data_IF_106597133212
#
_entry.id   IF_106597133212
#
_cell.length_a   1.000
_cell.length_b   1.000
_cell.length_c   1.000
_cell.angle_alpha   90.00
_cell.angle_beta   90.00
_cell.angle_gamma   90.00
#
_symmetry.space_group_name_H-M   'P 1'
#
loop_
_entity.id
_entity.type
_entity.pdbx_description
1 polymer ?
#
# COMPACT_ATOMS: atom_id res chain seq x y z
N UNK A 1 8.96 -18.15 -8.75
CA UNK A 1 7.60 -16.75 -8.73
C UNK A 1 6.63 -17.58 -8.62
N UNK A 2 6.28 -18.93 -8.09
CA UNK A 2 4.90 -19.35 -7.50
C UNK A 2 4.22 -19.02 -6.08
N UNK A 3 3.25 -18.83 -6.13
CA UNK A 3 2.41 -18.52 -4.83
C UNK A 3 1.65 -17.77 -4.73
N UNK A 4 1.60 -16.34 -6.27
CA UNK A 4 0.78 -15.47 -6.09
C UNK A 4 -0.25 -15.78 -7.35
N UNK A 5 -1.69 -15.32 -6.81
CA UNK A 5 -2.42 -15.61 -7.33
C UNK A 5 -2.85 -14.79 -8.78
N UNK A 6 -3.58 -15.70 -9.84
CA UNK A 6 -3.72 -15.30 -11.35
C UNK A 6 -3.71 -13.52 -11.69
N UNK A 7 -4.08 -12.82 -10.98
CA UNK A 7 -4.68 -11.44 -10.77
C UNK A 7 -4.07 -10.35 -10.41
N UNK A 8 -3.20 -10.74 -8.97
CA UNK A 8 -2.09 -9.98 -8.45
C UNK A 8 -1.47 -10.08 -9.77
N UNK A 9 -0.94 -11.62 -10.37
CA UNK A 9 0.34 -11.67 -10.65
C UNK A 9 0.33 -10.75 -12.24
N UNK A 10 -0.92 -10.83 -12.51
CA UNK A 10 -1.47 -9.80 -14.18
C UNK A 10 -1.36 -8.09 -13.53
N UNK A 11 -1.48 -7.97 -12.41
CA UNK A 11 -2.00 -6.58 -12.14
C UNK A 11 -0.49 -5.85 -11.97
N UNK A 12 0.45 -6.82 -11.15
CA UNK A 12 2.22 -6.39 -10.86
C UNK A 12 2.23 -6.47 -12.61
N UNK A 13 2.62 -7.14 -13.36
CA UNK A 13 3.52 -7.23 -14.66
C UNK A 13 3.00 -5.66 -15.04
N UNK A 14 1.61 -4.89 -15.16
CA UNK A 14 1.69 -4.01 -15.69
C UNK A 14 1.92 -2.51 -14.92
N UNK A 15 2.50 -2.87 -13.61
CA UNK A 15 2.73 -1.55 -12.91
C UNK A 15 4.47 -1.28 -13.09
N UNK A 16 4.60 -0.54 -14.07
CA UNK A 16 6.46 -0.08 -14.36
C UNK A 16 7.14 -0.10 -13.29
N UNK A 17 8.36 -1.16 -13.68
CA UNK A 17 9.72 -1.73 -12.92
C UNK A 17 10.38 -0.22 -12.14
N UNK A 18 10.88 0.52 -11.35
CA UNK A 18 11.54 1.72 -10.90
C UNK A 18 13.63 1.13 -11.93
N UNK A 19 14.06 1.90 -12.14
CA UNK A 19 15.61 1.66 -12.54
C UNK A 19 16.71 2.22 -11.68
N UNK A 20 16.06 3.24 -10.98
CA UNK A 20 17.28 4.00 -9.65
C UNK A 20 16.92 3.44 -8.72
N UNK A 21 18.28 2.85 -7.90
CA UNK A 21 18.70 2.37 -6.75
C UNK A 21 19.23 3.46 -5.82
N UNK A 22 18.15 4.21 -5.27
CA UNK A 22 18.43 5.27 -4.76
C UNK A 22 17.52 5.76 -3.34
N UNK A 23 18.09 5.81 -2.33
CA UNK A 23 17.20 6.01 -0.98
C UNK A 23 17.04 7.69 -0.65
N UNK A 24 16.81 7.85 0.52
CA UNK A 24 16.28 9.57 0.90
C UNK A 24 17.65 10.20 1.34
N UNK A 25 18.45 9.29 1.26
CA UNK A 25 19.86 10.08 1.36
C UNK A 25 20.79 10.16 0.11
N UNK A 26 20.09 10.07 -0.95
CA UNK A 26 21.24 10.14 -2.11
C UNK A 26 20.93 11.64 -3.25
N UNK A 27 20.40 12.25 -2.24
CA UNK A 27 20.23 14.10 -2.91
C UNK A 27 19.24 13.70 -4.37
N UNK A 28 20.25 14.35 -5.27
CA UNK A 28 19.64 14.04 -6.75
C UNK A 28 19.15 12.57 -7.15
N UNK A 29 20.01 11.55 -7.13
CA UNK A 29 19.50 10.31 -6.97
C UNK A 29 18.48 9.90 -6.47
N UNK A 30 17.82 10.48 -5.40
CA UNK A 30 16.53 10.34 -5.17
C UNK A 30 15.10 10.93 -5.16
N UNK A 31 15.73 12.82 -5.72
CA UNK A 31 14.34 12.80 -6.66
C UNK A 31 14.23 11.78 -8.02
N UNK A 32 15.43 11.56 -9.00
CA UNK A 32 15.36 10.83 -9.75
C UNK A 32 14.20 9.47 -9.72
N UNK A 33 14.51 8.79 -8.43
CA UNK A 33 13.86 7.73 -7.98
C UNK A 33 12.22 8.15 -7.63
N UNK A 34 12.02 9.20 -7.21
CA UNK A 34 11.40 9.52 -6.65
C UNK A 34 9.97 9.89 -7.58
N UNK A 35 10.82 10.59 -8.82
CA UNK A 35 10.03 10.74 -10.35
C UNK A 35 9.46 9.52 -10.63
N UNK A 36 10.18 8.12 -10.78
CA UNK A 36 9.64 7.02 -11.04
C UNK A 36 9.25 6.21 -10.12
N UNK A 37 8.77 6.67 -8.48
CA UNK A 37 7.95 6.54 -7.81
C UNK A 37 6.55 6.93 -8.45
N UNK A 38 6.62 8.58 -8.42
CA UNK A 38 5.24 8.89 -9.14
C UNK A 38 4.47 8.22 -10.13
N UNK A 39 5.48 7.67 -11.30
CA UNK A 39 5.15 7.40 -12.97
C UNK A 39 4.65 6.00 -12.14
N UNK A 40 4.90 5.12 -11.31
CA UNK A 40 4.39 3.73 -10.98
C UNK A 40 2.95 3.87 -10.25
N UNK A 41 2.80 4.91 -9.16
CA UNK A 41 1.47 5.24 -8.54
C UNK A 41 0.62 5.14 -9.80
N UNK A 42 0.89 6.78 -10.59
CA UNK A 42 -0.14 7.00 -11.71
C UNK A 42 -0.43 6.11 -12.34
N UNK A 43 0.13 5.51 -12.77
CA UNK A 43 0.19 4.02 -13.77
C UNK A 43 -0.72 2.83 -12.87
N UNK A 44 -0.26 2.71 -11.93
CA UNK A 44 -1.15 2.17 -10.94
C UNK A 44 -2.82 1.98 -10.66
N UNK A 45 -2.79 3.97 -10.39
CA UNK A 45 -4.33 4.34 -9.80
C UNK A 45 -4.36 4.32 -11.53
N UNK A 46 -4.15 4.88 -12.45
CA UNK A 46 -5.04 4.87 -14.01
C UNK A 46 -5.42 3.23 -14.57
N UNK A 47 -4.74 2.26 -14.49
CA UNK A 47 -4.93 0.91 -14.57
C UNK A 47 -6.11 0.66 -13.17
N UNK A 48 -5.98 1.18 -11.98
CA UNK A 48 -7.34 1.02 -11.01
C UNK A 48 -8.67 1.46 -11.70
N UNK A 49 -8.72 2.75 -12.05
CA UNK A 49 -9.71 3.45 -12.36
C UNK A 49 -10.30 2.54 -13.41
N UNK A 50 -9.51 2.24 -15.02
CA UNK A 50 -10.07 1.51 -15.64
C UNK A 50 -10.64 0.14 -15.63
N UNK A 51 -10.38 -0.31 -14.72
CA UNK A 51 -10.91 -1.56 -14.34
C UNK A 51 -12.19 -1.16 -13.28
N UNK A 52 -12.50 -0.27 -12.93
CA UNK A 52 -13.53 0.40 -12.07
C UNK A 52 -13.45 -0.23 -10.30
N UNK A 53 -12.12 -0.75 -10.00
CA UNK A 53 -11.66 -0.97 -9.00
C UNK A 53 -10.36 0.17 -7.97
N UNK A 54 -10.56 1.26 -8.37
CA UNK A 54 -9.68 2.32 -7.36
C UNK A 54 -10.12 2.14 -6.01
N UNK A 55 -8.82 2.07 -5.06
CA UNK A 55 -9.35 1.46 -3.68
C UNK A 55 -7.99 2.51 -3.01
N UNK A 56 -7.01 3.13 -3.55
CA UNK A 56 -5.98 4.60 -3.13
C UNK A 56 -6.45 5.31 -3.37
N UNK A 57 -5.58 6.40 -2.49
CA UNK A 57 -5.29 8.05 -3.38
C UNK A 57 -4.11 8.50 -1.76
N UNK A 58 -2.92 8.22 -2.15
CA UNK A 58 -1.30 8.72 -1.56
C UNK A 58 -1.39 10.34 -2.01
N UNK A 59 -0.48 10.68 -0.95
CA UNK A 59 0.53 12.19 -1.99
C UNK A 59 1.71 11.96 -0.83
N UNK A 60 3.02 12.52 -1.24
CA UNK A 60 3.52 12.96 -0.20
C UNK A 60 3.25 14.42 0.69
N UNK A 61 3.46 13.91 1.33
CA UNK A 61 3.00 15.13 3.03
C UNK A 61 4.00 16.08 2.21
N UNK A 62 5.44 15.69 2.59
CA UNK A 62 6.36 16.57 2.30
C UNK A 62 7.48 16.79 1.01
N UNK A 63 7.58 17.89 0.38
CA UNK A 63 8.48 17.57 -0.50
C UNK A 63 9.56 16.92 -0.84
N UNK A 64 10.04 16.75 0.09
CA UNK A 64 11.27 15.39 -0.19
C UNK A 64 10.84 13.78 -0.52
N UNK A 65 9.52 13.87 -0.22
CA UNK A 65 8.84 12.58 -0.55
C UNK A 65 9.04 11.62 0.57
N UNK A 66 9.48 11.86 1.32
CA UNK A 66 9.73 10.77 2.75
C UNK A 66 8.83 10.40 3.44
N UNK A 67 8.07 11.24 3.47
CA UNK A 67 6.87 11.32 4.12
C UNK A 67 5.38 11.28 3.81
N UNK A 68 4.25 9.77 3.42
CA UNK A 68 3.19 9.88 2.52
C UNK A 68 1.81 9.72 3.59
N UNK A 69 1.17 10.53 2.91
CA UNK A 69 -0.27 10.70 3.75
C UNK A 69 -1.35 10.22 2.56
N UNK A 70 -2.39 9.64 2.79
CA UNK A 70 -3.48 9.71 2.04
C UNK A 70 -4.77 8.36 2.64
N UNK A 71 -5.94 8.16 2.10
CA UNK A 71 -7.13 7.38 2.06
C UNK A 71 -6.68 6.15 0.92
N UNK A 72 -7.11 4.66 1.62
CA UNK A 72 -7.56 3.89 1.41
C UNK A 72 -8.76 3.46 1.49
N UNK A 73 -9.23 2.56 0.75
CA UNK A 73 -11.11 2.11 0.58
C UNK A 73 -10.92 0.67 0.50
N UNK A 74 -11.97 -0.51 0.92
CA UNK A 74 -12.10 -1.69 0.36
C UNK A 74 -13.76 -1.77 0.60
N UNK A 75 -14.35 -2.02 -0.38
CA UNK A 75 -15.88 -2.30 -0.27
C UNK A 75 -15.98 -3.68 -0.07
N UNK A 76 -16.88 -4.17 0.81
CA UNK A 76 -17.16 -4.56 1.44
C UNK A 76 -18.91 -4.49 1.57
N UNK A 77 -19.53 -6.22 1.19
CA UNK A 77 -20.95 -6.08 1.48
C UNK A 77 -21.90 -4.40 0.61
N UNK A 78 -21.94 -3.95 -0.54
CA UNK A 78 -22.16 -2.59 -1.41
C UNK A 78 -21.62 -1.66 -0.16
N UNK A 79 -20.98 -1.23 0.72
CA UNK A 79 -20.96 -0.33 1.78
C UNK A 79 -19.31 -0.35 1.38
N UNK A 80 -18.92 1.36 1.56
CA UNK A 80 -17.12 1.73 1.42
C UNK A 80 -16.46 1.69 2.50
N UNK A 81 -15.57 1.33 3.04
CA UNK A 81 -15.04 1.37 4.29
C UNK A 81 -13.45 2.22 3.71
N UNK A 82 -13.34 3.47 4.32
CA UNK A 82 -12.10 4.55 4.18
C UNK A 82 -11.95 4.16 5.31
N UNK A 83 -10.08 4.15 5.11
CA UNK A 83 -9.15 4.45 6.08
C UNK A 83 -8.33 5.22 5.91
N UNK A 84 -7.08 6.50 6.74
CA UNK A 84 -6.02 6.93 6.65
C UNK A 84 -5.07 5.73 6.91
N UNK A 85 -4.34 6.40 5.81
CA UNK A 85 -2.90 5.34 5.63
C UNK A 85 -2.15 6.37 6.00
N UNK A 86 -0.98 6.12 7.01
CA UNK A 86 0.37 7.04 6.53
C UNK A 86 1.49 6.22 6.72
N UNK A 87 2.64 6.57 6.11
CA UNK A 87 4.01 5.97 6.24
C UNK A 87 4.94 6.73 5.82
N UNK A 88 6.02 6.52 6.80
CA UNK A 88 7.51 6.98 6.31
C UNK A 88 8.57 5.82 5.55
N UNK A 89 9.29 6.67 4.67
CA UNK A 89 10.26 5.97 3.78
C UNK A 89 11.51 5.78 5.26
N UNK A 90 11.95 4.64 4.89
CA UNK A 90 13.18 4.42 6.06
C UNK A 90 14.45 4.76 5.09
N UNK A 91 15.67 4.93 5.93
CA UNK A 91 16.28 5.62 5.35
C UNK A 91 17.42 4.69 4.71
N UNK A 92 17.37 3.29 4.96
CA UNK A 92 17.94 1.76 4.10
C UNK A 92 16.49 2.00 2.81
N UNK A 93 15.78 2.42 2.48
CA UNK A 93 15.18 2.26 1.24
C UNK A 93 15.97 2.68 -0.66
N UNK A 94 15.44 1.34 -1.59
CA UNK A 94 14.70 0.36 -1.10
C UNK A 94 14.69 -0.54 -1.11
N UNK A 95 15.89 -0.73 -0.25
CA UNK A 95 16.13 -2.07 0.39
C UNK A 95 14.79 -2.61 1.44
N UNK A 96 14.87 -1.50 2.22
CA UNK A 96 13.23 -2.21 3.12
C UNK A 96 12.31 -1.40 2.84
N UNK A 97 11.07 -2.22 2.53
CA UNK A 97 10.37 -1.73 2.40
C UNK A 97 9.55 -0.46 3.46
N UNK A 98 8.73 0.83 3.02
CA UNK A 98 8.09 1.40 3.82
C UNK A 98 6.98 0.35 4.85
N UNK A 99 6.82 0.63 6.41
CA UNK A 99 6.30 0.52 7.22
C UNK A 99 4.39 0.83 6.93
N UNK A 100 3.83 0.70 6.23
CA UNK A 100 2.24 0.72 6.12
C UNK A 100 1.69 0.72 7.76
N UNK A 101 0.78 2.26 8.08
CA UNK A 101 0.29 2.69 9.01
C UNK A 101 -1.22 2.82 8.26
N UNK A 102 -2.24 2.13 9.36
CA UNK A 102 -3.84 2.36 9.42
C UNK A 102 -4.11 2.96 10.77
N UNK A 103 -3.88 4.13 11.29
CA UNK A 103 -3.79 4.50 12.82
C UNK A 103 -5.79 3.98 13.19
N UNK A 104 -6.60 4.19 12.40
CA UNK A 104 -7.96 3.70 12.47
C UNK A 104 -7.98 2.37 13.12
N UNK A 105 -7.40 1.38 12.60
CA UNK A 105 -6.80 0.40 12.92
C UNK A 105 -5.89 -0.53 13.72
N UNK A 106 -5.36 0.27 14.19
CA UNK A 106 -4.17 0.27 15.07
C UNK A 106 -5.15 -0.16 16.49
N UNK A 107 -4.35 -1.20 17.23
CA UNK A 107 -4.84 -2.38 17.89
C UNK A 107 -6.52 -2.71 17.95
N UNK A 108 -7.16 -2.53 17.19
CA UNK A 108 -8.20 -3.71 16.53
C UNK A 108 -7.79 -5.21 16.09
N UNK A 109 -6.70 -4.89 15.17
CA UNK A 109 -6.01 -6.24 15.50
C UNK A 109 -5.20 -6.54 15.45
N UNK A 110 -4.56 -7.81 16.09
CA UNK A 110 -2.71 -7.92 15.91
C UNK A 110 -2.31 -8.14 14.97
N UNK A 111 -2.65 -8.29 14.12
CA UNK A 111 -2.17 -8.44 11.97
C UNK A 111 -1.93 -6.86 11.77
N UNK A 112 -2.70 -5.79 12.43
CA UNK A 112 -2.42 -4.71 11.45
C UNK A 112 -0.51 -4.21 12.16
N UNK A 113 0.22 -4.77 12.68
CA UNK A 113 1.39 -5.06 13.07
C UNK A 113 2.23 -6.06 12.41
N UNK A 114 1.36 -6.60 11.59
CA UNK A 114 2.20 -7.56 10.77
C UNK A 114 1.94 -7.32 9.37
N UNK A 115 1.38 -6.27 9.07
CA UNK A 115 1.20 -5.69 7.92
C UNK A 115 2.38 -4.54 7.24
N UNK A 116 3.37 -3.79 8.56
CA UNK A 116 4.14 -3.28 8.24
C UNK A 116 5.28 -4.09 8.30
N UNK A 117 5.14 -5.49 8.87
CA UNK A 117 6.33 -6.51 8.79
C UNK A 117 6.03 -7.27 7.82
N UNK A 118 5.03 -7.87 7.24
CA UNK A 118 5.32 -8.36 5.76
C UNK A 118 4.92 -8.04 4.74
N UNK A 119 5.01 -6.05 4.52
CA UNK A 119 5.54 -5.43 3.59
C UNK A 119 6.47 -5.50 2.82
N UNK A 120 7.44 -6.34 3.76
CA UNK A 120 8.75 -6.96 3.40
C UNK A 120 9.05 -6.87 1.67
N UNK A 121 9.23 -5.99 1.12
CA UNK A 121 9.49 -6.18 -0.91
C UNK A 121 10.76 -7.00 -0.96
N UNK A 122 10.79 -7.84 -0.35
CA UNK A 122 12.02 -8.89 -0.22
C UNK A 122 11.21 -10.09 0.09
N UNK A 123 10.71 -11.07 -1.47
CA UNK A 123 10.80 -12.26 -2.08
C UNK A 123 12.51 -12.84 -1.27
N UNK A 124 13.11 -13.17 -0.34
CA UNK A 124 14.10 -14.66 -0.57
C UNK A 124 15.40 -13.97 -0.77
N UNK A 125 16.15 -13.90 0.60
CA UNK A 125 17.63 -13.88 0.52
C UNK A 125 18.76 -14.82 -1.07
N UNK A 126 17.84 -14.83 -1.52
CA UNK A 126 18.46 -16.05 -2.52
C UNK A 126 18.22 -15.55 -3.78
N UNK A 127 17.81 -14.69 -4.33
CA UNK A 127 18.11 -14.40 -5.49
C UNK A 127 19.17 -12.67 -5.89
N UNK A 128 20.14 -12.79 -6.81
CA UNK A 128 21.11 -12.32 -7.05
C UNK A 128 21.08 -10.86 -7.12
N UNK A 129 21.70 -9.77 -6.73
CA UNK A 129 21.39 -8.40 -6.66
C UNK A 129 20.73 -7.66 -8.24
N UNK A 130 21.29 -8.44 -9.14
CA UNK A 130 21.38 -8.50 -10.41
C UNK A 130 19.56 -8.45 -11.05
N UNK A 131 19.26 -9.73 -10.04
CA UNK A 131 17.74 -10.12 -10.64
C UNK A 131 16.62 -9.84 -9.89
N UNK A 132 16.75 -8.50 -8.56
CA UNK A 132 15.72 -8.58 -7.79
C UNK A 132 15.20 -7.25 -8.72
N UNK A 133 13.66 -7.44 -8.97
CA UNK A 133 12.51 -6.60 -9.51
C UNK A 133 13.04 -5.72 -8.49
N UNK A 134 12.98 -4.36 -9.38
CA UNK A 134 13.19 -3.07 -8.97
C UNK A 134 11.64 -2.09 -8.59
N UNK A 135 11.25 -2.99 -6.97
CA UNK A 135 9.99 -2.68 -6.39
C UNK A 135 9.83 -0.96 -5.89
N UNK A 136 9.07 -0.85 -5.97
CA UNK A 136 8.66 0.72 -5.50
C UNK A 136 7.00 0.72 -4.04
N UNK A 137 6.70 1.95 -3.97
CA UNK A 137 5.58 1.87 -3.45
C UNK A 137 4.44 1.54 -4.00
N UNK A 138 3.85 1.87 -4.86
CA UNK A 138 2.99 1.03 -5.79
C UNK A 138 2.72 -0.48 -5.90
N UNK A 139 4.17 -1.16 -5.58
CA UNK A 139 4.51 -2.51 -5.52
C UNK A 139 3.89 -2.91 -3.70
N UNK A 140 4.62 -2.13 -2.82
CA UNK A 140 4.31 -2.55 -1.93
C UNK A 140 2.66 -2.55 -1.90
N UNK A 141 2.05 -1.54 -2.55
CA UNK A 141 0.73 -1.67 -1.74
C UNK A 141 0.22 -2.73 -2.67
N UNK A 142 -0.08 -2.97 -3.46
CA UNK A 142 -0.45 -3.98 -4.24
C UNK A 142 0.09 -5.50 -3.97
N UNK A 143 0.90 -5.70 -3.43
CA UNK A 143 1.54 -6.71 -2.64
C UNK A 143 1.60 -6.96 -1.28
N UNK A 144 1.34 -5.93 -0.24
CA UNK A 144 1.15 -6.02 1.10
C UNK A 144 -0.72 -5.10 1.53
N UNK A 145 -0.38 -4.20 1.00
CA UNK A 145 -1.77 -3.67 1.44
C UNK A 145 -3.27 -3.96 1.12
N UNK A 146 -3.00 -4.03 -0.50
CA UNK A 146 -4.11 -4.89 -0.98
C UNK A 146 -4.88 -6.07 -0.61
N UNK A 147 -3.89 -7.26 -0.45
CA UNK A 147 -4.12 -8.72 -0.10
C UNK A 147 -5.01 -8.44 1.60
N UNK A 148 -4.16 -7.96 2.31
CA UNK A 148 -4.26 -7.66 3.58
C UNK A 148 -5.07 -7.16 4.05
N UNK A 149 -6.03 -5.77 3.10
CA UNK A 149 -7.62 -5.25 3.16
C UNK A 149 -8.28 -6.40 2.85
N UNK A 150 -8.40 -6.71 1.86
CA UNK A 150 -9.10 -8.36 1.15
C UNK A 150 -9.69 -9.32 2.39
N UNK A 151 -8.13 -9.90 2.69
CA UNK A 151 -8.17 -10.60 4.52
C UNK A 151 -9.01 -9.92 5.71
N UNK A 152 -8.63 -9.20 5.83
CA UNK A 152 -8.70 -8.21 7.68
C UNK A 152 -9.81 -7.91 7.58
N UNK A 153 -10.14 -6.74 6.62
CA UNK A 153 -11.54 -5.74 6.70
C UNK A 153 -13.04 -6.71 7.09
N UNK A 154 -13.29 -7.39 5.62
CA UNK A 154 -14.34 -8.50 6.02
C UNK A 154 -14.31 -8.71 7.37
N UNK A 155 -13.28 -9.94 8.18
CA UNK A 155 -13.80 -10.00 9.29
C UNK A 155 -13.76 -9.13 10.65
N UNK A 156 -13.06 -7.97 10.28
CA UNK A 156 -13.34 -6.89 11.54
C UNK A 156 -14.56 -6.31 11.07
N UNK A 157 -15.28 -6.34 10.28
CA UNK A 157 -16.91 -5.92 9.37
C UNK A 157 -17.45 -6.76 10.18
N UNK A 158 -17.67 -8.05 10.08
CA UNK A 158 -18.34 -9.12 10.59
C UNK A 158 -18.14 -8.83 12.30
N UNK A 159 -17.18 -8.94 12.52
CA UNK A 159 -17.01 -8.88 14.56
C UNK A 159 -17.52 -7.59 14.90
N UNK A 160 -17.61 -6.46 13.97
CA UNK A 160 -18.69 -5.49 14.74
C UNK A 160 -17.29 -4.43 15.03
N UNK A 161 -16.56 -4.91 14.66
CA UNK A 161 -15.08 -4.12 15.40
C UNK A 161 -14.70 -2.73 14.62
N UNK A 162 -15.62 -2.55 13.47
CA UNK A 162 -15.54 -1.46 12.24
C UNK A 162 -16.90 -1.59 11.91
N UNK A 163 -16.99 -0.10 12.24
CA UNK A 163 -18.69 0.09 11.97
C UNK A 163 -18.92 1.19 10.84
N UNK A 164 -19.50 1.10 9.63
CA UNK A 164 -20.22 2.17 8.35
C UNK A 164 -20.53 3.23 9.06
N UNK A 165 -19.58 4.38 8.38
CA UNK A 165 -19.79 5.99 8.86
C UNK A 165 -21.30 6.19 8.69
N UNK A 166 -22.22 5.39 7.86
CA UNK A 166 -23.80 5.48 7.95
C UNK A 166 -24.63 4.83 9.43
N UNK A 167 -23.52 3.48 10.16
CA UNK A 167 -24.31 3.24 11.12
C UNK A 167 -24.06 3.90 12.36
N UNK A 168 -23.18 5.32 12.28
CA UNK A 168 -22.67 5.82 13.48
C UNK A 168 -24.05 6.95 13.44
N UNK A 169 -24.47 7.53 12.34
CA UNK A 169 -25.39 8.25 12.19
C UNK A 169 -26.51 7.92 13.09
N UNK A 170 -27.11 6.41 13.11
CA UNK A 170 -28.33 5.85 13.36
C UNK A 170 -28.54 5.76 14.65
N UNK A 171 -26.98 6.41 15.39
CA UNK A 171 -27.67 6.30 17.27
C UNK A 171 -27.59 7.22 17.94
N UNK A 172 -27.78 8.35 17.13
CA UNK A 172 -27.69 9.87 17.58
C UNK A 172 -28.96 10.63 17.59
N UNK A 173 -30.58 9.47 17.35
CA UNK A 173 -31.29 10.11 17.87
C UNK A 173 -32.22 9.80 19.43
N UNK A 174 -32.20 10.56 20.38
CA UNK A 174 -32.96 10.65 21.25
C UNK A 174 -34.76 9.56 21.74
#
# INVERSE_FOLDING_TARGET
MEGWDPTTKSTLTQIPLLTVKAGPRDGAAWTQRLKEEYKALIAYTSMNKSRDNDWFRISAANPEGTRWTGKCWYVHNLLKYEFDLQFDIPVTYPATAPELELPQLDGKTHKVRQVAKKSSLVPCDAVSETKKPRFGIAHALCLGLAPWLAAEIPILVDSGMIKHKDDAVSTSEP
#
